data_IF_606548463648
#
_entry.id   IF_606548463648
#
_cell.length_a   1.000
_cell.length_b   1.000
_cell.length_c   1.000
_cell.angle_alpha   90.00
_cell.angle_beta   90.00
_cell.angle_gamma   90.00
#
_symmetry.space_group_name_H-M   'P 1'
#
loop_
_entity.id
_entity.type
_entity.pdbx_description
1 polymer ?
#
# COMPACT_ATOMS: atom_id res chain seq x y z
N UNK A 1 21.26 12.40 8.14
CA UNK A 1 20.27 12.78 7.96
C UNK A 1 18.84 11.74 7.35
N UNK A 2 18.18 11.82 8.48
CA UNK A 2 16.66 11.05 8.36
C UNK A 2 15.77 11.92 9.65
N UNK A 3 15.19 13.12 8.86
CA UNK A 3 14.52 13.98 8.94
C UNK A 3 12.82 13.25 8.65
N UNK A 4 12.40 12.40 9.06
CA UNK A 4 11.24 11.67 8.58
C UNK A 4 10.38 13.08 7.94
N UNK A 5 10.31 13.35 6.87
CA UNK A 5 9.47 14.70 6.95
C UNK A 5 7.79 13.60 6.46
N UNK A 6 7.22 13.66 7.87
CA UNK A 6 5.64 13.43 8.05
C UNK A 6 5.01 14.15 7.24
N UNK A 7 4.01 13.81 6.14
CA UNK A 7 2.93 13.89 5.55
C UNK A 7 1.97 14.42 6.50
N UNK A 8 1.20 15.07 6.45
CA UNK A 8 0.31 14.87 7.38
C UNK A 8 -0.83 14.62 6.72
N UNK A 9 -1.59 13.58 7.06
CA UNK A 9 -2.76 12.51 6.98
C UNK A 9 -2.33 11.40 6.40
N UNK A 10 -1.12 11.38 5.75
CA UNK A 10 0.00 10.07 5.49
C UNK A 10 0.21 9.12 6.86
N UNK A 11 -0.57 7.83 6.56
CA UNK A 11 -0.42 6.64 7.87
C UNK A 11 0.56 5.66 6.94
N UNK A 12 1.36 5.19 7.57
CA UNK A 12 2.50 4.40 7.39
C UNK A 12 1.94 2.94 8.39
N UNK A 13 1.51 1.60 8.38
CA UNK A 13 1.26 0.55 8.83
C UNK A 13 1.78 -0.49 8.59
N UNK A 14 3.10 -0.86 9.69
CA UNK A 14 3.23 -2.12 9.20
C UNK A 14 2.49 -3.40 9.29
N UNK A 15 2.59 -4.25 8.10
CA UNK A 15 2.11 -5.05 8.21
C UNK A 15 2.21 -6.54 8.19
N UNK A 16 1.34 -7.05 8.85
CA UNK A 16 1.91 -8.71 8.99
C UNK A 16 2.08 -9.56 7.77
N UNK A 17 3.02 -10.21 7.80
CA UNK A 17 3.78 -11.28 6.86
C UNK A 17 4.12 -12.59 8.14
N UNK A 18 2.60 -13.59 6.74
CA UNK A 18 3.00 -14.90 7.87
C UNK A 18 3.76 -16.16 6.91
N UNK A 19 4.75 -16.08 7.39
CA UNK A 19 5.53 -17.36 6.93
C UNK A 19 5.13 -18.32 6.74
N UNK A 20 5.20 -19.29 5.57
CA UNK A 20 4.94 -20.56 5.02
C UNK A 20 5.38 -20.92 4.19
N UNK A 21 5.87 -22.42 3.66
CA UNK A 21 7.06 -23.18 2.72
C UNK A 21 6.82 -22.86 1.64
N UNK A 22 4.98 -22.43 1.30
CA UNK A 22 4.81 -22.32 -0.34
C UNK A 22 4.54 -21.27 -0.10
N UNK A 23 5.32 -20.13 0.10
CA UNK A 23 5.17 -18.79 0.14
C UNK A 23 4.29 -17.85 0.97
N UNK A 24 4.66 -16.93 1.21
CA UNK A 24 3.97 -15.86 2.88
C UNK A 24 2.57 -15.62 2.60
N UNK A 25 2.35 -15.42 3.67
CA UNK A 25 0.59 -14.84 3.32
C UNK A 25 0.94 -13.44 3.87
N UNK A 26 0.72 -11.98 2.74
CA UNK A 26 0.78 -10.92 2.86
C UNK A 26 -0.77 -10.50 3.06
N UNK A 27 -0.63 -9.73 4.58
CA UNK A 27 -1.65 -8.75 5.24
C UNK A 27 -1.77 -7.61 3.96
N UNK A 28 -2.86 -7.30 3.37
CA UNK A 28 -3.21 -5.66 3.02
C UNK A 28 -4.00 -4.89 3.36
N UNK A 29 -5.13 -5.29 3.99
CA UNK A 29 -5.97 -4.70 4.32
C UNK A 29 -7.34 -5.27 5.03
N UNK A 30 -7.94 -5.32 6.19
CA UNK A 30 -9.03 -6.05 7.07
C UNK A 30 -9.80 -5.16 7.19
N UNK A 31 -11.59 -5.09 7.25
CA UNK A 31 -12.40 -5.28 7.68
C UNK A 31 -12.44 -4.00 8.67
N UNK A 32 -11.65 -5.00 10.07
CA UNK A 32 -11.56 -4.66 11.32
C UNK A 32 -10.25 -3.40 11.42
N UNK A 33 -9.23 -2.72 10.44
CA UNK A 33 -8.82 -2.22 10.76
C UNK A 33 -9.35 -0.67 10.42
N UNK A 34 -8.69 0.24 11.30
CA UNK A 34 -8.78 1.93 11.06
C UNK A 34 -8.77 2.52 10.11
N UNK A 35 -8.06 1.98 8.91
CA UNK A 35 -7.39 2.11 8.15
C UNK A 35 -8.72 1.70 6.39
N UNK A 36 -9.63 1.04 6.92
CA UNK A 36 -10.86 0.27 6.22
C UNK A 36 -11.63 1.16 6.45
N UNK A 37 -12.24 1.65 5.73
CA UNK A 37 -13.88 2.12 5.35
C UNK A 37 -14.93 1.62 4.28
N UNK A 38 -14.86 1.19 3.14
CA UNK A 38 -15.65 0.86 2.99
C UNK A 38 -14.55 0.48 1.09
N UNK A 39 -15.39 -0.72 0.50
CA UNK A 39 -14.46 -0.91 -0.62
C UNK A 39 -15.11 -0.40 -2.11
N UNK A 40 -14.19 0.65 -2.93
CA UNK A 40 -15.26 0.52 -4.59
C UNK A 40 -14.37 -0.52 -5.38
N UNK A 41 -13.21 0.22 -5.35
CA UNK A 41 -12.84 -1.26 -6.13
C UNK A 41 -11.54 -1.79 -5.87
N UNK A 42 -10.54 -2.57 -6.10
CA UNK A 42 -9.47 -3.16 -5.91
C UNK A 42 -8.68 -4.11 -7.14
N UNK A 43 -7.32 -3.13 -7.61
CA UNK A 43 -6.94 -3.42 -8.73
C UNK A 43 -5.86 -3.42 -8.41
N UNK A 44 -4.62 -3.99 -9.73
CA UNK A 44 -2.64 -4.56 -9.60
C UNK A 44 -2.43 -4.00 -10.54
N UNK A 45 -1.36 -3.32 -10.54
CA UNK A 45 -0.79 -3.08 -12.02
C UNK A 45 0.51 -2.78 -11.11
N UNK A 46 1.54 -3.14 -12.46
CA UNK A 46 2.87 -3.52 -12.44
C UNK A 46 4.14 -1.97 -12.75
N UNK A 47 4.93 -2.01 -12.11
CA UNK A 47 6.04 -0.88 -13.14
C UNK A 47 7.21 -1.80 -13.68
N UNK A 48 7.54 -1.78 -14.98
CA UNK A 48 8.41 -2.36 -15.04
C UNK A 48 9.75 -1.55 -14.80
N UNK A 49 11.30 -2.17 -14.48
CA UNK A 49 12.52 -1.48 -13.94
C UNK A 49 12.57 -0.47 -15.12
N UNK A 50 13.01 0.65 -14.41
CA UNK A 50 13.39 1.98 -14.74
C UNK A 50 12.32 3.00 -15.23
N UNK A 51 11.00 2.30 -15.08
CA UNK A 51 10.17 3.43 -15.44
C UNK A 51 9.39 3.80 -14.17
N UNK A 52 8.64 5.22 -14.44
CA UNK A 52 8.12 5.56 -13.82
C UNK A 52 6.68 5.82 -13.77
N UNK A 53 5.93 5.77 -12.75
CA UNK A 53 4.39 6.26 -12.70
C UNK A 53 3.95 7.28 -11.98
N UNK A 54 3.52 7.98 -13.04
CA UNK A 54 3.11 9.60 -12.14
C UNK A 54 2.30 9.76 -11.18
N UNK A 55 2.20 10.71 -10.73
CA UNK A 55 1.13 10.98 -9.29
C UNK A 55 -0.18 11.00 -9.81
N UNK A 56 -0.89 10.43 -9.43
CA UNK A 56 -2.61 10.48 -9.25
C UNK A 56 -3.36 11.55 -8.22
N UNK A 57 -3.90 12.49 -8.48
CA UNK A 57 -4.67 13.47 -7.51
C UNK A 57 -6.08 13.06 -7.63
N UNK A 58 -6.85 12.52 -6.93
CA UNK A 58 -8.14 11.86 -6.69
C UNK A 58 -8.41 12.92 -5.62
N UNK A 59 -9.69 13.30 -6.12
CA UNK A 59 -10.07 14.76 -5.15
C UNK A 59 -11.66 14.12 -4.29
N UNK A 60 -11.76 12.62 -4.46
CA UNK A 60 -12.91 12.10 -4.11
C UNK A 60 -12.48 10.66 -3.33
N UNK A 61 -11.55 10.24 -3.76
CA UNK A 61 -11.25 8.98 -3.48
C UNK A 61 -9.81 8.90 -2.40
N UNK A 62 -9.64 8.46 -1.27
CA UNK A 62 -8.55 7.70 -0.60
C UNK A 62 -7.94 6.64 -0.99
N UNK A 63 -6.76 6.23 -1.24
CA UNK A 63 -6.21 5.28 -1.78
C UNK A 63 -5.14 4.22 -0.76
N UNK A 64 -5.21 3.20 -0.40
CA UNK A 64 -4.35 2.66 0.91
C UNK A 64 -3.50 1.40 -0.61
N UNK A 65 -2.14 2.10 -0.30
CA UNK A 65 -1.30 1.32 -1.35
C UNK A 65 -0.73 0.25 -0.54
N UNK A 66 -0.30 -0.87 -1.25
CA UNK A 66 0.74 -1.96 -0.21
C UNK A 66 1.82 -2.30 -1.85
N UNK A 67 3.22 -3.00 -1.64
CA UNK A 67 3.44 -3.47 -2.60
C UNK A 67 4.23 -4.68 -2.09
N UNK A 68 3.20 -5.92 -2.70
CA UNK A 68 3.22 -7.02 -2.27
C UNK A 68 4.65 -7.99 -2.61
N UNK A 69 4.71 -7.27 -3.89
CA UNK A 69 6.30 -7.85 -4.89
C UNK A 69 7.54 -6.89 -4.87
N UNK A 70 8.99 -6.98 -4.65
CA UNK A 70 9.41 -6.33 -5.04
C UNK A 70 9.87 -4.80 -4.09
N UNK A 71 9.87 -3.43 -4.82
CA UNK A 71 10.49 -2.66 -4.34
C UNK A 71 9.65 -1.43 -4.99
N UNK A 72 9.11 0.10 -4.90
CA UNK A 72 8.81 1.19 -5.38
C UNK A 72 9.94 2.19 -4.73
#
# INVERSE_FOLDING_TARGET
MNESVEIEGVIIQPLKQIADKCGPVLHMLKNDSRLFKQFGEVYFSEIHSGLVKAWKRHKKQSQNLVVPLGKI
#
